data_IF_223251118284
#
_entry.id   IF_223251118284
#
_cell.length_a   1.000
_cell.length_b   1.000
_cell.length_c   1.000
_cell.angle_alpha   90.00
_cell.angle_beta   90.00
_cell.angle_gamma   90.00
#
_symmetry.space_group_name_H-M   'P 1'
#
loop_
_entity.id
_entity.type
_entity.pdbx_description
1 polymer ?
#
# COMPACT_ATOMS: atom_id res chain seq x y z
N UNK A 1 48.32 31.00 -23.62
CA UNK A 1 48.04 29.25 -23.46
C UNK A 1 46.64 28.96 -22.50
N UNK A 2 45.41 30.01 -22.11
CA UNK A 2 44.38 29.61 -21.61
C UNK A 2 43.30 29.18 -22.05
N UNK A 3 42.80 28.83 -23.67
CA UNK A 3 41.58 28.71 -24.33
C UNK A 3 41.68 27.52 -24.45
N UNK A 4 42.86 26.26 -24.40
CA UNK A 4 43.17 25.37 -24.58
C UNK A 4 42.45 24.30 -23.79
N UNK A 5 42.73 24.80 -22.53
CA UNK A 5 41.98 23.74 -21.76
C UNK A 5 40.44 23.96 -21.06
N UNK A 6 39.78 25.00 -21.64
CA UNK A 6 38.13 25.46 -21.79
C UNK A 6 37.39 24.39 -22.50
N UNK A 7 38.27 23.85 -23.58
CA UNK A 7 37.61 23.60 -24.40
C UNK A 7 37.59 22.15 -23.66
N UNK A 8 38.55 21.22 -22.86
CA UNK A 8 38.59 19.58 -22.57
C UNK A 8 37.80 19.62 -21.06
N UNK A 9 37.42 21.09 -20.51
CA UNK A 9 35.89 21.36 -19.73
C UNK A 9 34.77 20.86 -20.17
N UNK A 10 34.54 20.86 -21.12
CA UNK A 10 33.11 20.72 -21.79
C UNK A 10 32.89 19.39 -22.19
N UNK A 11 33.94 18.58 -22.59
CA UNK A 11 33.68 17.50 -23.31
C UNK A 11 33.04 16.27 -22.03
N UNK A 12 33.63 16.59 -20.58
CA UNK A 12 33.71 15.77 -19.71
C UNK A 12 31.86 16.31 -18.97
N UNK A 13 31.74 17.22 -19.41
CA UNK A 13 30.43 17.04 -18.93
C UNK A 13 29.29 17.07 -19.88
N UNK A 14 29.45 16.89 -21.43
CA UNK A 14 29.19 15.68 -21.85
C UNK A 14 28.88 14.15 -21.51
N UNK A 15 29.46 13.61 -20.87
CA UNK A 15 29.34 12.79 -20.49
C UNK A 15 29.09 12.25 -18.67
N UNK A 16 28.04 13.32 -18.32
CA UNK A 16 27.19 13.10 -17.26
C UNK A 16 26.29 12.38 -18.04
N UNK A 17 26.11 11.18 -18.51
CA UNK A 17 25.44 10.00 -18.79
C UNK A 17 23.82 10.30 -17.71
N UNK A 18 22.73 10.84 -18.88
CA UNK A 18 21.54 10.41 -17.98
C UNK A 18 21.71 8.84 -18.00
N UNK A 19 21.96 8.67 -16.51
CA UNK A 19 21.08 7.59 -15.85
C UNK A 19 19.78 7.47 -16.01
N UNK A 20 19.45 7.32 -17.06
CA UNK A 20 17.66 6.48 -17.10
C UNK A 20 18.01 5.05 -16.92
N UNK A 21 17.63 5.51 -15.45
CA UNK A 21 16.92 4.42 -14.35
C UNK A 21 15.75 3.76 -15.55
N UNK A 22 15.65 2.43 -15.91
CA UNK A 22 14.56 1.94 -16.79
C UNK A 22 13.58 1.28 -15.21
N UNK A 23 12.24 2.04 -15.21
CA UNK A 23 11.38 1.34 -14.09
C UNK A 23 10.98 0.14 -14.55
N UNK A 24 10.58 -0.80 -13.33
CA UNK A 24 10.65 -1.98 -13.42
C UNK A 24 9.38 -2.46 -14.40
N UNK A 25 9.91 -3.19 -15.84
CA UNK A 25 8.71 -3.75 -16.58
C UNK A 25 9.05 -2.76 -17.87
N UNK A 26 10.05 -1.56 -18.21
CA UNK A 26 9.88 -1.18 -18.99
C UNK A 26 11.58 -1.86 -20.34
N UNK A 27 11.92 -2.81 -19.67
CA UNK A 27 12.92 -3.36 -20.47
C UNK A 27 12.66 -5.12 -19.70
N UNK A 28 13.38 -5.94 -20.87
CA UNK A 28 12.88 -7.27 -20.96
C UNK A 28 14.21 -7.77 -20.11
N UNK A 29 14.21 -8.71 -18.93
CA UNK A 29 15.42 -8.82 -17.70
C UNK A 29 15.48 -10.18 -17.81
N UNK A 30 16.54 -10.57 -18.11
CA UNK A 30 17.34 -12.20 -18.21
C UNK A 30 18.97 -12.19 -17.47
N UNK A 31 19.07 -13.67 -17.33
CA UNK A 31 19.75 -14.02 -16.72
C UNK A 31 21.20 -13.02 -17.04
N UNK A 32 22.22 -12.89 -16.29
CA UNK A 32 23.51 -11.90 -16.87
C UNK A 32 23.37 -10.54 -17.05
N UNK A 33 22.15 -10.39 -16.82
CA UNK A 33 21.84 -8.74 -16.69
C UNK A 33 21.77 -7.92 -15.07
N UNK A 34 22.41 -6.54 -15.38
CA UNK A 34 22.52 -6.20 -14.31
C UNK A 34 22.14 -4.65 -14.09
N UNK A 35 21.09 -4.17 -13.72
CA UNK A 35 20.53 -2.51 -12.96
C UNK A 35 19.45 -2.68 -11.61
N UNK A 36 19.20 -1.31 -11.38
CA UNK A 36 18.12 -1.16 -10.49
C UNK A 36 17.50 -1.83 -10.45
N UNK A 37 16.54 -1.95 -11.86
CA UNK A 37 15.75 -2.43 -12.12
C UNK A 37 15.77 -4.41 -12.11
N UNK A 38 16.59 -5.15 -11.63
CA UNK A 38 16.92 -6.30 -11.29
C UNK A 38 17.16 -6.12 -9.51
N UNK A 39 17.22 -5.23 -8.66
CA UNK A 39 17.09 -5.17 -7.68
C UNK A 39 15.24 -5.43 -6.76
N UNK A 40 15.12 -4.10 -7.89
CA UNK A 40 13.53 -3.85 -7.79
C UNK A 40 12.76 -5.59 -8.09
N UNK A 41 12.76 -6.01 -9.31
CA UNK A 41 12.40 -7.19 -9.34
C UNK A 41 12.82 -8.51 -8.36
N UNK A 42 13.89 -8.68 -8.04
CA UNK A 42 14.59 -9.29 -6.70
C UNK A 42 13.46 -8.91 -5.05
N UNK A 43 13.83 -7.62 -5.15
CA UNK A 43 12.44 -6.79 -3.77
C UNK A 43 11.25 -7.77 -4.09
N UNK A 44 10.91 -7.33 -5.21
CA UNK A 44 9.05 -7.98 -5.97
C UNK A 44 9.45 -9.29 -5.17
N UNK A 45 9.90 -10.35 -6.20
CA UNK A 45 9.63 -11.47 -5.78
C UNK A 45 10.22 -12.25 -4.55
N UNK A 46 11.07 -11.27 -3.93
CA UNK A 46 11.32 -11.64 -1.86
C UNK A 46 9.87 -11.43 -1.65
N UNK A 47 9.10 -10.50 -1.85
CA UNK A 47 8.04 -9.88 -0.86
C UNK A 47 6.92 -11.12 -1.52
N UNK A 48 6.96 -11.66 -2.82
CA UNK A 48 6.21 -12.36 -3.32
C UNK A 48 6.67 -14.02 -3.14
N UNK A 49 7.13 -14.07 -2.16
CA UNK A 49 7.89 -15.41 -1.31
C UNK A 49 8.57 -16.38 -2.47
N UNK A 50 8.93 -15.77 -3.71
CA UNK A 50 10.07 -17.08 -4.63
C UNK A 50 11.39 -16.53 -4.63
N UNK A 51 12.26 -15.39 -3.57
CA UNK A 51 13.28 -15.14 -4.16
C UNK A 51 13.67 -15.34 -2.49
N UNK A 52 14.03 -15.34 -1.15
CA UNK A 52 14.43 -16.10 -0.29
C UNK A 52 15.79 -15.86 0.19
N UNK A 53 16.18 -14.85 -0.59
CA UNK A 53 17.69 -14.24 0.12
C UNK A 53 17.66 -13.03 0.69
N UNK A 54 18.98 -12.76 1.80
CA UNK A 54 19.01 -11.52 2.51
C UNK A 54 19.04 -10.34 2.05
N UNK A 55 19.69 -10.60 0.87
CA UNK A 55 20.84 -9.60 0.01
C UNK A 55 19.99 -9.18 -1.30
N UNK A 56 19.17 -8.41 -1.81
CA UNK A 56 18.96 -7.45 -2.60
C UNK A 56 20.47 -7.42 -3.59
N UNK A 57 20.79 -8.05 -4.49
CA UNK A 57 21.75 -7.34 -5.80
C UNK A 57 21.37 -6.39 -6.62
N UNK A 58 22.24 -5.63 -7.35
CA UNK A 58 21.43 -5.49 -8.44
C UNK A 58 21.97 -6.29 -9.80
N UNK A 59 22.35 -7.70 -9.68
CA UNK A 59 22.17 -8.13 -10.87
C UNK A 59 21.42 -9.69 -10.59
N UNK A 60 21.50 -10.37 -12.13
CA UNK A 60 20.34 -10.88 -12.63
C UNK A 60 20.96 -12.15 -12.75
N UNK A 61 21.43 -13.42 -11.29
CA UNK A 61 22.25 -14.46 -11.25
C UNK A 61 20.82 -15.70 -11.39
N UNK A 62 21.63 -17.21 -11.40
CA UNK A 62 20.85 -18.04 -11.54
C UNK A 62 19.97 -18.42 -10.42
N UNK A 63 20.18 -17.58 -8.98
CA UNK A 63 18.72 -17.44 -7.99
C UNK A 63 18.13 -16.52 -8.44
N UNK A 64 18.66 -15.46 -8.87
CA UNK A 64 16.99 -14.29 -9.85
C UNK A 64 16.20 -14.97 -10.99
N UNK A 65 16.82 -16.12 -11.59
CA UNK A 65 16.29 -17.04 -13.06
C UNK A 65 15.36 -18.31 -12.32
N UNK A 66 15.82 -18.64 -10.97
CA UNK A 66 15.03 -19.61 -10.77
C UNK A 66 13.84 -19.04 -9.70
N UNK A 67 13.97 -18.21 -9.21
CA UNK A 67 13.19 -17.35 -8.66
C UNK A 67 12.14 -16.95 -9.47
N UNK A 68 12.07 -16.48 -10.76
CA UNK A 68 11.17 -15.51 -11.90
C UNK A 68 10.38 -17.26 -12.62
N UNK A 69 11.63 -18.30 -12.87
CA UNK A 69 10.93 -19.57 -13.42
C UNK A 69 9.52 -20.30 -12.08
N UNK A 70 9.98 -20.09 -10.87
CA UNK A 70 9.18 -20.55 -9.59
C UNK A 70 8.02 -19.84 -9.80
N UNK A 71 8.19 -18.14 -10.02
CA UNK A 71 6.97 -17.31 -9.92
C UNK A 71 5.95 -17.61 -11.68
N UNK A 72 6.81 -17.80 -12.46
CA UNK A 72 6.25 -18.18 -13.80
C UNK A 72 5.24 -19.43 -13.81
N UNK A 73 5.73 -20.77 -13.03
CA UNK A 73 4.87 -22.14 -12.92
C UNK A 73 3.79 -21.80 -12.16
N UNK A 74 3.44 -20.83 -11.41
CA UNK A 74 2.35 -20.53 -10.83
C UNK A 74 1.12 -19.59 -11.71
N UNK A 75 1.32 -19.47 -12.57
CA UNK A 75 0.47 -18.97 -13.44
C UNK A 75 0.61 -19.69 -15.15
N UNK A 76 -0.31 -20.17 -15.64
CA UNK A 76 -1.13 -20.72 -16.66
C UNK A 76 -0.37 -19.94 -17.98
N UNK A 77 -0.74 -18.58 -17.78
CA UNK A 77 -0.79 -17.70 -18.97
C UNK A 77 0.64 -17.54 -19.25
N UNK A 78 1.74 -17.14 -18.37
CA UNK A 78 3.07 -17.19 -18.49
C UNK A 78 3.88 -18.37 -18.57
N UNK A 79 5.04 -18.24 -19.77
CA UNK A 79 6.04 -18.72 -19.95
C UNK A 79 6.92 -19.60 -18.88
N UNK A 80 7.11 -20.36 -18.87
CA UNK A 80 8.31 -20.50 -17.83
C UNK A 80 9.64 -20.33 -18.69
N UNK A 81 9.99 -19.61 -18.73
CA UNK A 81 11.49 -19.08 -19.58
C UNK A 81 12.63 -18.72 -18.48
N UNK A 82 12.29 -18.22 -17.64
CA UNK A 82 13.35 -17.89 -16.66
C UNK A 82 13.31 -15.90 -17.19
N UNK A 83 12.17 -15.34 -18.18
CA UNK A 83 12.81 -14.38 -18.71
C UNK A 83 11.48 -13.63 -17.99
N UNK A 84 11.67 -11.78 -17.72
CA UNK A 84 10.87 -11.17 -17.21
C UNK A 84 10.64 -10.14 -18.70
N UNK A 85 9.44 -10.27 -19.45
CA UNK A 85 9.11 -10.02 -20.11
C UNK A 85 7.41 -8.96 -19.70
N UNK A 86 6.99 -8.12 -20.67
CA UNK A 86 6.18 -7.49 -20.33
C UNK A 86 5.18 -8.00 -19.53
N UNK A 87 4.46 -9.15 -19.71
CA UNK A 87 3.40 -9.93 -19.27
C UNK A 87 4.30 -10.82 -17.88
N UNK A 88 5.08 -11.13 -17.49
CA UNK A 88 5.33 -11.21 -16.04
C UNK A 88 5.68 -10.08 -15.32
N UNK A 89 6.21 -9.24 -15.61
CA UNK A 89 6.56 -7.63 -15.05
C UNK A 89 5.17 -7.27 -14.70
N UNK A 90 3.42 -7.52 -15.46
CA UNK A 90 2.76 -6.80 -15.37
C UNK A 90 1.93 -8.15 -14.23
N UNK A 91 1.78 -9.10 -14.43
CA UNK A 91 1.49 -10.08 -13.03
C UNK A 91 2.27 -9.79 -11.60
N UNK A 92 3.56 -9.47 -11.80
CA UNK A 92 4.37 -9.12 -10.38
C UNK A 92 3.99 -8.04 -9.99
N UNK A 93 3.65 -6.91 -10.46
CA UNK A 93 2.84 -5.16 -10.41
C UNK A 93 1.63 -5.71 -9.87
N UNK A 94 0.65 -6.38 -10.13
CA UNK A 94 -0.53 -6.57 -9.91
C UNK A 94 -0.62 -7.40 -8.24
N UNK A 95 0.69 -8.38 -7.94
CA UNK A 95 0.61 -9.25 -6.74
C UNK A 95 1.12 -8.21 -5.94
N UNK A 96 2.25 -7.88 -6.10
CA UNK A 96 2.37 -6.51 -4.92
C UNK A 96 1.33 -5.54 -5.10
N UNK A 97 1.01 -4.64 -5.87
CA UNK A 97 -0.50 -3.94 -5.54
C UNK A 97 -1.39 -4.68 -4.49
N UNK A 98 -1.83 -5.53 -4.99
CA UNK A 98 -2.80 -6.54 -4.06
C UNK A 98 -2.11 -6.36 -2.71
N UNK A 99 -0.80 -7.14 -2.37
CA UNK A 99 -0.49 -7.37 -1.57
C UNK A 99 -0.41 -5.62 -0.93
N UNK A 100 -0.51 -4.82 -1.02
CA UNK A 100 -0.04 -3.52 -0.27
C UNK A 100 -1.58 -3.25 -0.45
N UNK A 101 -2.68 -3.18 -0.83
CA UNK A 101 -4.01 -2.90 -0.79
C UNK A 101 -4.09 -3.75 0.60
N UNK A 102 -4.01 -5.03 0.53
CA UNK A 102 -4.41 -5.75 2.24
C UNK A 102 -3.90 -5.41 3.27
N UNK A 103 -2.50 -4.78 3.36
CA UNK A 103 -1.67 -3.93 4.39
C UNK A 103 -2.41 -2.93 4.81
N UNK A 104 -2.94 -2.09 4.00
CA UNK A 104 -3.36 -0.81 3.84
C UNK A 104 -4.66 -0.72 4.51
N UNK A 105 -5.66 -2.17 3.95
CA UNK A 105 -6.92 -1.93 4.52
C UNK A 105 -6.60 -2.53 5.88
N UNK A 106 -5.55 -3.56 6.06
CA UNK A 106 -5.34 -4.27 7.68
C UNK A 106 -4.74 -3.11 8.95
N UNK A 107 -4.39 -2.34 8.25
CA UNK A 107 -3.46 -0.89 9.01
C UNK A 107 -4.78 -0.06 9.29
N UNK A 108 -6.35 0.18 8.22
CA UNK A 108 -6.85 1.13 8.32
C UNK A 108 -7.84 0.42 9.25
N UNK A 109 -7.67 -0.74 9.14
CA UNK A 109 -8.93 -1.71 10.29
C UNK A 109 -8.48 -1.42 11.61
N UNK A 110 -7.07 -1.82 11.74
CA UNK A 110 -6.27 -1.40 13.55
C UNK A 110 -6.58 -0.30 13.97
N UNK A 111 -6.43 0.22 13.00
CA UNK A 111 -6.44 2.50 13.53
C UNK A 111 -7.73 2.23 14.34
N UNK A 112 -8.94 1.63 13.14
CA UNK A 112 -10.31 2.13 13.16
C UNK A 112 -10.37 1.66 14.73
N UNK A 113 -10.21 0.17 14.65
CA UNK A 113 -10.69 -0.42 16.21
C UNK A 113 -9.88 0.40 17.34
N UNK A 114 -8.90 0.67 17.38
CA UNK A 114 -8.24 1.07 18.22
C UNK A 114 -8.68 2.54 18.46
N UNK A 115 -8.67 3.11 17.73
CA UNK A 115 -9.73 4.28 18.05
C UNK A 115 -11.63 4.31 18.51
N UNK A 116 -11.67 3.56 17.75
CA UNK A 116 -13.16 2.93 18.61
C UNK A 116 -13.11 2.58 20.08
N UNK A 117 -12.16 1.78 20.65
CA UNK A 117 -12.08 1.20 21.84
C UNK A 117 -11.44 2.52 22.52
N UNK A 118 -10.92 3.68 22.33
CA UNK A 118 -10.71 4.90 22.75
C UNK A 118 -11.87 5.59 22.84
N UNK A 119 -12.59 5.96 21.66
CA UNK A 119 -13.63 6.47 22.07
C UNK A 119 -14.95 6.18 23.14
N UNK A 120 -15.07 4.63 23.08
CA UNK A 120 -15.93 4.07 23.98
C UNK A 120 -15.47 3.83 24.97
N UNK A 121 -14.25 4.19 25.17
CA UNK A 121 -13.31 4.03 26.54
C UNK A 121 -13.51 5.43 27.60
N UNK A 122 -13.56 6.74 26.50
CA UNK A 122 -13.61 8.07 27.01
C UNK A 122 -15.34 8.28 27.41
N UNK A 123 -15.90 7.73 26.27
CA UNK A 123 -17.69 7.55 27.07
C UNK A 123 -18.05 7.24 28.30
N UNK A 124 -16.93 5.92 28.83
CA UNK A 124 -16.92 5.18 29.98
C UNK A 124 -18.05 3.76 29.51
N UNK A 125 -18.07 3.30 28.39
CA UNK A 125 -18.62 2.05 27.80
C UNK A 125 -17.52 0.83 27.67
N UNK A 126 -16.12 1.21 27.72
CA UNK A 126 -14.90 0.20 27.65
C UNK A 126 -13.96 0.59 28.72
N UNK A 127 -13.81 -0.08 29.14
CA UNK A 127 -12.83 -0.12 30.52
C UNK A 127 -11.40 -0.91 30.02
N UNK A 128 -11.31 -1.86 29.09
CA UNK A 128 -10.18 -2.72 28.40
C UNK A 128 -8.95 -1.49 27.71
N UNK A 129 -8.17 -2.52 27.31
CA UNK A 129 -6.91 -2.26 27.05
C UNK A 129 -7.31 -1.58 25.44
N UNK A 130 -6.68 -0.55 24.59
CA UNK A 130 -6.86 -0.57 23.30
C UNK A 130 -5.73 -1.52 22.69
N UNK A 131 -6.15 -2.30 21.93
CA UNK A 131 -5.72 -3.64 21.47
C UNK A 131 -5.66 -3.37 19.86
N UNK A 132 -6.03 -2.37 19.10
CA UNK A 132 -6.65 -2.49 17.71
C UNK A 132 -7.28 -3.86 17.10
N UNK A 133 -8.22 -4.84 18.33
CA UNK A 133 -8.72 -5.77 17.60
C UNK A 133 -10.25 -5.81 18.52
N UNK A 134 -11.28 -5.75 17.46
CA UNK A 134 -12.59 -5.89 18.25
C UNK A 134 -12.89 -7.55 18.70
N UNK A 135 -12.61 -7.30 20.61
CA UNK A 135 -12.22 -8.23 20.96
C UNK A 135 -13.90 -8.64 21.69
N UNK A 136 -14.69 -9.25 22.47
CA UNK A 136 -15.34 -9.65 22.85
C UNK A 136 -16.17 -8.50 23.84
N UNK A 137 -14.69 -7.70 24.83
CA UNK A 137 -14.94 -6.61 25.50
C UNK A 137 -15.48 -5.73 25.21
N UNK A 138 -15.17 -5.25 23.22
CA UNK A 138 -15.16 -4.19 22.88
C UNK A 138 -16.66 -4.40 22.32
N UNK A 139 -17.02 -5.54 21.62
CA UNK A 139 -18.24 -5.46 21.06
C UNK A 139 -19.42 -5.38 22.66
N UNK A 140 -19.11 -6.30 23.73
CA UNK A 140 -20.29 -5.45 24.76
C UNK A 140 -20.18 -3.91 24.59
N UNK A 141 -19.15 -3.38 25.02
CA UNK A 141 -18.99 -1.44 24.77
C UNK A 141 -19.88 -1.20 23.54
N UNK A 142 -19.79 -1.68 22.49
CA UNK A 142 -20.40 -1.75 21.45
C UNK A 142 -22.07 -1.30 21.50
N UNK A 143 -22.51 -2.61 21.92
CA UNK A 143 -23.95 -2.70 22.35
C UNK A 143 -24.55 -1.65 23.17
N UNK A 144 -23.76 -1.50 24.62
CA UNK A 144 -24.04 -0.75 25.71
C UNK A 144 -24.06 0.83 25.03
N UNK A 145 -23.21 1.24 24.45
CA UNK A 145 -23.40 2.64 23.28
C UNK A 145 -24.71 2.65 22.08
N UNK A 146 -24.97 1.31 21.51
CA UNK A 146 -25.93 1.72 20.96
C UNK A 146 -27.49 1.67 21.57
N UNK A 147 -27.73 0.49 22.52
CA UNK A 147 -28.37 0.45 23.51
C UNK A 147 -29.09 2.14 23.99
N UNK A 148 -28.01 3.18 24.70
CA UNK A 148 -28.13 4.62 24.98
C UNK A 148 -28.53 5.34 24.06
N UNK A 149 -27.64 4.87 22.74
CA UNK A 149 -28.51 6.10 21.75
C UNK A 149 -29.89 5.57 21.16
N UNK A 150 -29.85 4.26 21.29
CA UNK A 150 -31.62 4.14 20.76
C UNK A 150 -31.00 3.80 19.25
N UNK A 151 -30.04 3.04 19.18
CA UNK A 151 -29.86 2.01 17.86
C UNK A 151 -30.45 0.54 17.44
N UNK A 152 -30.08 0.09 16.77
CA UNK A 152 -30.34 -1.34 16.50
C UNK A 152 -29.06 -2.19 17.31
N UNK A 153 -29.08 -2.98 18.53
CA UNK A 153 -28.07 -3.60 19.22
C UNK A 153 -27.26 -4.50 18.61
N UNK A 154 -26.99 -4.27 17.18
CA UNK A 154 -26.26 -5.65 16.68
C UNK A 154 -24.83 -5.72 17.65
N UNK A 155 -24.10 -4.66 18.27
CA UNK A 155 -22.64 -5.03 18.28
C UNK A 155 -21.52 -4.77 17.14
N UNK A 156 -22.16 -4.57 15.95
CA UNK A 156 -21.72 -4.57 14.93
C UNK A 156 -21.11 -3.02 14.88
N UNK A 157 -20.22 -2.82 14.11
CA UNK A 157 -19.96 -1.40 14.35
C UNK A 157 -20.27 -1.19 12.97
N UNK A 158 -21.16 -0.85 12.94
CA UNK A 158 -22.43 -0.71 11.30
C UNK A 158 -21.88 1.38 11.57
N UNK A 159 -22.47 1.42 10.22
CA UNK A 159 -22.61 2.73 9.72
C UNK A 159 -22.88 3.84 10.73
N UNK A 160 -24.22 3.74 11.43
CA UNK A 160 -24.73 4.47 12.05
C UNK A 160 -24.08 4.90 13.48
N UNK A 161 -23.76 3.62 13.55
CA UNK A 161 -22.56 3.16 14.87
C UNK A 161 -21.06 4.43 14.80
N UNK A 162 -20.52 4.30 13.82
CA UNK A 162 -19.13 4.31 13.68
C UNK A 162 -19.69 6.35 13.42
N UNK A 163 -20.58 6.60 12.51
CA UNK A 163 -20.88 8.00 12.33
C UNK A 163 -21.22 8.35 13.64
N UNK A 164 -21.72 8.13 14.50
CA UNK A 164 -22.16 8.73 15.46
C UNK A 164 -21.04 8.93 16.05
N UNK A 165 -20.24 7.88 16.46
CA UNK A 165 -18.76 7.70 17.30
C UNK A 165 -17.69 9.28 16.51
N UNK A 166 -18.20 9.21 15.68
CA UNK A 166 -17.10 10.08 14.69
C UNK A 166 -17.82 11.40 14.76
N UNK A 167 -19.00 12.07 15.20
CA UNK A 167 -19.53 13.27 15.66
C UNK A 167 -19.12 13.64 16.90
N UNK A 168 -19.35 12.73 17.92
CA UNK A 168 -18.78 12.91 19.17
C UNK A 168 -16.98 13.05 19.30
N UNK A 169 -16.50 12.39 18.38
CA UNK A 169 -15.04 12.51 18.37
C UNK A 169 -14.19 12.61 17.13
N UNK A 170 -14.36 13.77 16.71
CA UNK A 170 -14.46 14.20 15.44
C UNK A 170 -12.61 14.21 14.97
N UNK A 171 -12.26 13.16 13.84
CA UNK A 171 -10.74 12.59 13.54
C UNK A 171 -10.40 13.48 12.75
N UNK A 172 -9.25 14.22 12.78
CA UNK A 172 -8.74 15.14 11.68
C UNK A 172 -8.50 14.45 10.83
N UNK A 173 -8.29 14.45 9.59
CA UNK A 173 -8.60 13.83 7.96
C UNK A 173 -7.37 14.18 7.85
N UNK A 174 -6.34 13.63 7.88
CA UNK A 174 -4.90 14.38 6.89
C UNK A 174 -5.27 13.54 5.67
N UNK A 175 -5.28 14.71 4.61
CA UNK A 175 -5.47 14.79 3.33
C UNK A 175 -4.24 14.01 3.06
N UNK A 176 -4.02 12.55 1.95
CA UNK A 176 -3.47 11.81 1.51
C UNK A 176 -3.44 12.22 0.26
N UNK A 177 -2.24 13.17 -0.13
CA UNK A 177 -2.16 13.61 -1.33
C UNK A 177 -0.39 12.59 -2.02
N UNK A 178 -1.00 11.55 -2.32
CA UNK A 178 -0.66 10.69 -3.86
C UNK A 178 -1.39 10.00 -4.36
N UNK A 179 -1.38 9.67 -5.86
CA UNK A 179 -2.05 8.70 -7.22
C UNK A 179 -1.93 7.11 -6.74
N UNK A 180 -2.43 6.96 -6.56
CA UNK A 180 -2.95 5.45 -7.09
C UNK A 180 -4.44 5.45 -7.13
N UNK A 181 -5.32 5.92 -7.99
CA UNK A 181 -6.78 5.59 -7.94
C UNK A 181 -7.68 5.82 -7.21
N UNK A 182 -8.49 7.38 -6.92
CA UNK A 182 -9.16 7.77 -6.35
C UNK A 182 -10.79 6.91 -6.21
N UNK A 183 -10.53 6.12 -6.88
CA UNK A 183 -12.05 4.69 -6.86
C UNK A 183 -11.63 4.31 -5.23
N UNK A 184 -10.40 3.53 -5.16
CA UNK A 184 -10.20 2.57 -3.89
C UNK A 184 -10.58 3.31 -2.33
N UNK A 185 -9.87 5.13 -2.87
CA UNK A 185 -10.51 5.69 -1.25
C UNK A 185 -12.29 6.16 -1.58
N UNK A 186 -12.74 6.72 -2.57
CA UNK A 186 -13.89 6.47 -2.76
C UNK A 186 -15.18 5.47 -1.98
N UNK A 187 -14.50 4.38 -3.02
CA UNK A 187 -14.74 2.89 -2.27
C UNK A 187 -15.33 2.91 -0.71
N UNK A 188 -13.65 3.00 -0.42
CA UNK A 188 -13.97 2.82 1.22
C UNK A 188 -14.42 4.42 1.96
N UNK A 189 -14.70 5.34 1.56
CA UNK A 189 -15.39 6.17 2.31
C UNK A 189 -16.98 5.79 1.99
N UNK A 190 -16.92 5.73 1.00
CA UNK A 190 -18.76 5.21 1.04
C UNK A 190 -18.97 3.97 1.72
N UNK A 191 -18.44 2.91 1.54
CA UNK A 191 -18.49 2.29 2.23
C UNK A 191 -18.47 2.22 3.83
N UNK A 192 -17.50 3.00 4.78
CA UNK A 192 -17.20 3.22 5.85
C UNK A 192 -17.17 4.39 6.63
N UNK A 193 -17.15 5.36 5.70
CA UNK A 193 -17.28 6.66 6.43
C UNK A 193 -18.15 7.55 5.92
N UNK A 194 -19.27 6.80 5.37
CA UNK A 194 -20.30 7.42 4.37
C UNK A 194 -20.02 8.62 3.32
N UNK A 195 -20.76 9.42 2.34
CA UNK A 195 -20.59 10.08 1.25
C UNK A 195 -19.60 11.48 2.26
N UNK A 196 -18.60 11.85 1.72
CA UNK A 196 -17.69 12.83 2.51
C UNK A 196 -18.55 14.20 2.56
N UNK A 197 -18.70 14.71 3.68
CA UNK A 197 -19.19 16.18 3.88
C UNK A 197 -19.04 16.87 3.16
N UNK A 198 -19.02 17.16 2.14
CA UNK A 198 -18.90 18.73 1.40
C UNK A 198 -18.40 19.81 2.29
N UNK A 199 -17.52 20.47 2.34
CA UNK A 199 -17.30 21.75 3.25
C UNK A 199 -18.05 22.41 2.04
N UNK A 200 -18.68 23.27 2.67
CA UNK A 200 -19.76 24.22 2.16
C UNK A 200 -19.21 25.19 1.32
N UNK A 201 -19.45 25.85 0.24
CA UNK A 201 -19.61 26.46 -0.87
C UNK A 201 -21.02 27.19 -0.43
N UNK A 202 -20.99 28.12 0.45
CA UNK A 202 -21.82 29.40 0.79
C UNK A 202 -21.92 30.65 -0.69
N UNK A 203 -22.12 29.83 -1.80
CA UNK A 203 -22.78 31.49 -2.99
C UNK A 203 -23.63 31.94 -2.23
N UNK A 204 -23.66 33.15 -1.54
CA UNK A 204 -24.24 34.12 -1.90
C UNK A 204 -24.58 34.23 -2.89
#
# INVERSE_FOLDING_TARGET
MKKRFLFFLIVFMLAFSLFVNADFGDRLLKKGMSGYDVNVLQNYLNQLGYFNENELTNYFGPVTEEAVRKFQEEYDELEVDGIVGKTTSKYIIAKINQINLIKEKERKEKELAASVQQDLKELGYYSGEITSIIDKATVVAIKAFQEKEGFEVTGELDKVTLDKLNELFPKKIEEEKDTITGRALVDFTSKYLGTPYVFGESSG
#
